data_IF_913506664772
#
_entry.id   IF_913506664772
#
_cell.length_a   1.000
_cell.length_b   1.000
_cell.length_c   1.000
_cell.angle_alpha   90.00
_cell.angle_beta   90.00
_cell.angle_gamma   90.00
#
_symmetry.space_group_name_H-M   'P 1'
#
loop_
_entity.id
_entity.type
_entity.pdbx_description
1 polymer ?
#
# COMPACT_ATOMS: atom_id res chain seq x y z
N UNK A 1 -13.99 -8.18 -24.51
CA UNK A 1 -15.46 -7.17 -24.62
C UNK A 1 -15.09 -6.44 -23.33
N UNK A 2 -14.49 -5.59 -23.04
CA UNK A 2 -14.33 -4.64 -21.96
C UNK A 2 -15.08 -3.68 -22.24
N UNK A 3 -16.05 -3.40 -21.36
CA UNK A 3 -17.60 -2.34 -21.03
C UNK A 3 -16.63 -1.00 -20.78
N UNK A 4 -16.27 -0.04 -22.00
CA UNK A 4 -15.52 1.39 -21.54
C UNK A 4 -16.17 1.76 -20.46
N UNK A 5 -15.96 1.99 -18.95
CA UNK A 5 -16.51 2.61 -18.12
C UNK A 5 -16.73 4.22 -18.70
N UNK A 6 -18.19 5.06 -18.72
CA UNK A 6 -18.00 6.10 -19.20
C UNK A 6 -19.09 6.77 -17.82
N UNK A 7 -18.37 7.95 -17.68
CA UNK A 7 -18.44 8.50 -16.49
C UNK A 7 -19.68 10.10 -16.39
N UNK A 8 -20.65 9.81 -16.41
CA UNK A 8 -22.06 10.94 -16.37
C UNK A 8 -21.13 11.76 -14.95
N UNK A 9 -21.94 13.17 -16.01
CA UNK A 9 -21.65 14.16 -15.07
C UNK A 9 -22.48 14.15 -14.06
N UNK A 10 -23.63 13.71 -13.89
CA UNK A 10 -24.63 13.36 -12.92
C UNK A 10 -24.04 12.21 -12.05
N UNK A 11 -22.60 11.69 -11.97
CA UNK A 11 -22.03 11.01 -10.80
C UNK A 11 -21.61 11.07 -9.35
N UNK A 12 -22.37 10.65 -8.57
CA UNK A 12 -22.15 10.75 -6.89
C UNK A 12 -20.71 10.56 -7.02
N UNK A 13 -20.04 11.26 -6.05
CA UNK A 13 -19.29 11.05 -5.49
C UNK A 13 -19.09 11.64 -4.30
N UNK A 14 -18.70 10.44 -3.27
CA UNK A 14 -17.88 10.70 -1.80
C UNK A 14 -16.32 11.50 -1.78
N UNK A 15 -16.55 12.78 -1.40
CA UNK A 15 -15.13 13.23 -0.64
C UNK A 15 -14.97 13.30 0.24
N UNK A 16 -13.85 12.17 0.96
CA UNK A 16 -13.35 12.38 2.37
C UNK A 16 -12.78 13.13 2.73
N UNK A 17 -12.63 14.42 1.79
CA UNK A 17 -11.27 14.69 2.43
C UNK A 17 -11.61 16.41 1.32
N UNK A 18 -12.63 17.29 1.65
CA UNK A 18 -12.78 18.49 1.32
C UNK A 18 -12.14 19.73 1.18
N UNK A 19 -11.56 19.68 2.57
CA UNK A 19 -10.37 20.88 3.04
C UNK A 19 -9.01 20.64 2.35
N UNK A 20 -8.69 19.36 2.59
CA UNK A 20 -7.23 19.16 1.68
C UNK A 20 -7.45 19.28 -0.27
N UNK A 21 -8.73 19.05 -0.75
CA UNK A 21 -9.13 19.83 -2.59
C UNK A 21 -8.65 21.15 -1.96
N UNK A 22 -9.74 21.99 -1.80
CA UNK A 22 -9.85 23.42 -1.45
C UNK A 22 -8.26 24.06 -1.19
N UNK A 23 -7.64 23.52 -0.45
CA UNK A 23 -6.17 24.00 0.07
C UNK A 23 -5.06 23.80 -1.05
N UNK A 24 -5.20 22.42 -1.99
CA UNK A 24 -4.37 21.92 -2.74
C UNK A 24 -4.80 22.87 -4.28
N UNK A 25 -6.05 23.26 -4.29
CA UNK A 25 -5.95 23.86 -5.38
C UNK A 25 -5.51 25.16 -5.81
N UNK A 26 -5.89 26.22 -4.41
CA UNK A 26 -4.55 26.94 -3.89
C UNK A 26 -3.22 26.77 -4.05
N UNK A 27 -2.67 26.22 -3.87
CA UNK A 27 -1.39 25.51 -3.91
C UNK A 27 -0.84 24.72 -4.88
N UNK A 28 -1.82 24.43 -6.10
CA UNK A 28 -1.15 24.03 -7.10
C UNK A 28 -0.14 24.94 -8.15
N UNK A 29 -0.97 26.25 -8.07
CA UNK A 29 -0.69 26.97 -9.09
C UNK A 29 0.54 27.93 -9.00
N UNK A 30 0.64 27.88 -7.45
CA UNK A 30 1.84 28.57 -6.64
C UNK A 30 3.34 28.23 -7.88
N UNK A 31 3.32 26.55 -7.82
CA UNK A 31 4.46 26.05 -8.45
C UNK A 31 4.27 25.84 -9.46
N UNK A 32 5.63 25.88 -10.18
CA UNK A 32 5.97 25.44 -11.30
C UNK A 32 5.87 23.81 -11.40
N UNK A 33 4.86 23.39 -12.97
CA UNK A 33 4.50 22.01 -13.34
C UNK A 33 5.60 21.33 -13.10
N UNK A 34 7.24 21.49 -13.52
CA UNK A 34 7.63 20.62 -13.96
C UNK A 34 7.92 19.96 -12.21
N UNK A 35 8.02 21.18 -10.90
CA UNK A 35 8.17 20.91 -9.86
C UNK A 35 7.14 19.69 -9.26
N UNK A 36 6.20 20.24 -9.34
CA UNK A 36 4.75 19.09 -8.90
C UNK A 36 4.92 17.76 -9.73
N UNK A 37 5.45 17.32 -11.09
CA UNK A 37 5.78 16.31 -12.03
C UNK A 37 6.19 15.59 -11.17
N UNK A 38 7.80 16.42 -10.97
CA UNK A 38 8.95 15.68 -10.57
C UNK A 38 8.57 15.50 -8.85
N UNK A 39 7.66 16.14 -8.15
CA UNK A 39 7.20 15.51 -7.28
C UNK A 39 6.39 14.23 -6.87
N UNK A 40 5.61 14.31 -7.84
CA UNK A 40 4.82 13.03 -8.09
C UNK A 40 5.83 11.77 -8.60
N UNK A 41 6.50 11.99 -9.50
CA UNK A 41 6.96 10.46 -9.83
C UNK A 41 8.01 10.09 -8.43
N UNK A 42 8.87 11.51 -8.13
CA UNK A 42 9.41 10.77 -6.60
C UNK A 42 8.30 10.12 -5.53
N UNK A 43 7.26 10.50 -5.67
CA UNK A 43 6.22 9.87 -4.28
C UNK A 43 5.67 8.57 -5.56
N UNK A 44 5.32 8.37 -6.15
CA UNK A 44 5.45 7.27 -7.01
C UNK A 44 6.40 6.39 -6.73
N UNK A 45 7.82 6.33 -7.40
CA UNK A 45 8.92 5.77 -7.14
C UNK A 45 8.76 5.12 -5.65
N UNK A 46 8.99 6.44 -5.00
CA UNK A 46 9.41 5.85 -3.43
C UNK A 46 8.12 4.72 -2.67
N UNK A 47 6.72 5.14 -3.02
CA UNK A 47 5.62 3.97 -2.48
C UNK A 47 5.96 2.99 -3.78
N UNK A 48 5.74 2.90 -4.91
CA UNK A 48 5.66 1.51 -5.49
C UNK A 48 7.45 0.58 -6.26
N UNK A 49 7.70 1.52 -6.41
CA UNK A 49 8.83 1.14 -7.27
C UNK A 49 9.92 0.54 -6.48
N UNK A 50 10.24 1.12 -5.59
CA UNK A 50 11.40 0.71 -4.33
C UNK A 50 10.96 -0.68 -3.58
N UNK A 51 10.13 -0.87 -3.68
CA UNK A 51 9.99 -2.44 -3.06
C UNK A 51 10.58 -3.45 -4.18
N UNK A 52 10.42 -3.33 -5.62
CA UNK A 52 10.97 -4.38 -6.76
C UNK A 52 11.79 -4.21 -7.22
N UNK A 53 13.04 -2.98 -6.56
CA UNK A 53 14.08 -2.83 -6.80
C UNK A 53 15.41 -3.67 -6.66
N UNK A 54 16.30 -4.15 -7.16
CA UNK A 54 17.43 -4.59 -6.80
C UNK A 54 18.28 -4.79 -4.97
N UNK A 55 18.58 -4.82 -4.91
CA UNK A 55 19.35 -4.96 -3.23
C UNK A 55 20.10 -3.36 -3.06
N UNK A 56 20.93 -3.34 -3.91
CA UNK A 56 21.07 -2.01 -4.13
C UNK A 56 21.06 -0.70 -3.97
N UNK A 57 19.59 -0.71 -4.06
CA UNK A 57 18.79 0.29 -3.89
C UNK A 57 17.86 0.29 -2.98
N UNK A 58 17.79 -0.94 -2.69
CA UNK A 58 17.30 -1.34 -0.95
C UNK A 58 18.00 -1.18 0.12
N UNK A 59 19.21 -1.38 -0.18
CA UNK A 59 20.13 -1.16 0.97
C UNK A 59 20.47 0.64 1.31
N UNK A 60 20.44 1.62 0.30
CA UNK A 60 19.85 3.30 0.07
C UNK A 60 18.98 3.59 1.14
N UNK A 61 17.65 2.68 0.99
CA UNK A 61 16.68 3.44 1.34
C UNK A 61 16.65 2.92 3.01
N UNK A 62 17.52 2.04 3.28
CA UNK A 62 17.50 1.21 4.42
C UNK A 62 18.41 2.82 5.43
N UNK A 63 19.31 3.19 4.91
CA UNK A 63 19.99 4.06 4.99
C UNK A 63 19.35 4.95 5.38
N UNK A 64 18.50 5.49 4.49
CA UNK A 64 17.48 6.45 5.06
C UNK A 64 16.20 6.42 6.01
N UNK A 65 15.90 5.46 5.94
CA UNK A 65 14.84 4.75 6.87
C UNK A 65 15.41 4.94 8.25
N UNK A 66 17.02 4.38 8.33
CA UNK A 66 18.07 4.55 9.70
C UNK A 66 18.12 5.56 10.46
N UNK A 67 18.71 6.79 9.54
CA UNK A 67 18.38 8.24 9.99
C UNK A 67 16.89 8.82 10.16
N UNK A 68 16.20 8.28 9.70
CA UNK A 68 15.05 8.70 10.19
C UNK A 68 14.22 7.88 11.75
N UNK A 69 15.03 7.33 12.20
CA UNK A 69 14.87 6.51 13.44
C UNK A 69 13.81 5.33 12.94
N UNK A 70 13.19 5.30 11.40
CA UNK A 70 11.86 4.93 11.47
C UNK A 70 12.48 2.92 11.50
N UNK A 71 13.44 2.76 11.21
CA UNK A 71 13.97 1.21 10.94
C UNK A 71 15.33 0.80 11.68
N UNK A 72 15.80 0.13 11.98
CA UNK A 72 17.38 0.10 12.80
C UNK A 72 17.64 -1.62 12.57
N UNK A 73 16.62 -2.49 11.91
CA UNK A 73 17.07 -3.44 10.81
C UNK A 73 16.52 -3.94 10.01
N UNK A 74 17.38 -4.54 8.73
CA UNK A 74 16.87 -4.42 7.73
C UNK A 74 16.20 -5.60 7.60
N UNK A 75 14.82 -5.55 6.91
CA UNK A 75 13.61 -6.48 6.98
C UNK A 75 14.41 -7.61 6.03
N UNK A 76 14.18 -9.17 6.10
CA UNK A 76 14.84 -10.26 5.60
C UNK A 76 13.98 -10.13 4.34
N UNK A 77 13.99 -10.63 3.34
CA UNK A 77 13.72 -10.41 1.89
C UNK A 77 12.38 -11.18 2.02
N UNK A 78 12.28 -12.58 2.52
CA UNK A 78 11.29 -13.73 2.48
C UNK A 78 9.93 -13.18 3.59
N UNK A 79 9.94 -11.96 4.36
CA UNK A 79 9.26 -11.76 5.03
C UNK A 79 8.02 -10.54 4.14
N UNK A 80 9.60 -10.00 3.27
CA UNK A 80 8.64 -9.14 2.36
C UNK A 80 7.53 -9.51 1.45
N UNK A 81 8.37 -11.14 0.97
CA UNK A 81 7.55 -11.78 0.02
C UNK A 81 6.31 -12.37 0.68
N UNK A 82 6.44 -12.83 2.02
CA UNK A 82 5.19 -13.36 2.56
C UNK A 82 4.20 -12.26 2.87
N UNK A 83 4.82 -11.24 3.30
CA UNK A 83 3.56 -9.58 3.64
C UNK A 83 3.21 -9.70 2.18
N UNK A 84 3.59 -9.45 0.89
CA UNK A 84 2.97 -8.92 -0.30
C UNK A 84 2.06 -9.71 -0.62
N UNK A 85 2.54 -11.30 -0.42
CA UNK A 85 1.43 -12.46 -0.86
C UNK A 85 -0.16 -12.48 -0.35
N UNK A 86 0.14 -11.75 0.68
CA UNK A 86 -0.53 -12.21 1.79
C UNK A 86 -1.69 -10.55 2.03
N UNK A 87 -1.23 -9.56 1.29
CA UNK A 87 -1.70 -8.54 1.03
C UNK A 87 -2.35 -8.52 -0.69
N UNK A 88 -1.90 -9.23 -1.38
CA UNK A 88 -2.58 -9.39 -2.86
C UNK A 88 -3.59 -10.56 -3.04
N UNK A 89 -3.40 -11.40 -2.11
CA UNK A 89 -4.12 -12.85 -2.26
C UNK A 89 -4.45 -13.37 -0.42
N UNK A 90 -5.13 -12.44 -0.08
CA UNK A 90 -5.63 -12.42 1.54
C UNK A 90 -6.21 -14.21 1.02
N UNK A 91 -7.12 -14.08 0.67
CA UNK A 91 -7.82 -15.33 1.09
C UNK A 91 -7.38 -16.92 0.74
N UNK A 92 -6.16 -16.80 -0.47
CA UNK A 92 -5.34 -18.31 -0.50
C UNK A 92 -4.77 -18.30 0.46
N UNK A 93 -3.84 -17.37 1.06
CA UNK A 93 -2.82 -17.37 1.86
C UNK A 93 -3.49 -17.95 2.71
N UNK A 94 -4.54 -17.68 3.53
CA UNK A 94 -5.78 -17.75 4.82
C UNK A 94 -6.00 -19.34 4.67
N UNK A 95 -6.56 -19.65 3.55
CA UNK A 95 -6.58 -20.98 3.29
C UNK A 95 -5.59 -22.02 3.66
N UNK A 96 -4.77 -21.70 2.87
CA UNK A 96 -3.72 -22.22 2.96
C UNK A 96 -3.05 -22.84 5.33
N UNK A 97 -3.16 -21.65 5.51
CA UNK A 97 -2.72 -21.53 6.53
C UNK A 97 -4.00 -22.06 7.45
N UNK A 98 -5.19 -21.93 7.14
CA UNK A 98 -6.60 -22.96 8.10
C UNK A 98 -5.87 -24.28 7.59
N UNK A 99 -5.99 -24.76 6.60
CA UNK A 99 -5.76 -26.21 6.28
C UNK A 99 -4.54 -26.68 7.16
N UNK A 100 -3.42 -25.92 7.22
CA UNK A 100 -2.82 -26.30 7.90
C UNK A 100 -2.23 -26.45 9.38
N UNK A 101 -2.83 -25.33 10.28
CA UNK A 101 -2.89 -24.93 11.19
C UNK A 101 -3.93 -24.64 11.87
N UNK A 102 -5.12 -24.74 11.85
CA UNK A 102 -6.32 -24.48 12.30
C UNK A 102 -6.61 -25.33 12.52
N UNK A 103 -7.15 -25.65 13.96
CA UNK A 103 -7.77 -27.04 14.60
C UNK A 103 -9.10 -26.89 14.53
N UNK A 104 -9.54 -28.03 14.20
CA UNK A 104 -11.44 -27.54 13.94
C UNK A 104 -11.74 -27.40 15.52
N UNK A 105 -11.79 -28.01 16.39
CA UNK A 105 -11.80 -27.78 17.85
C UNK A 105 -11.84 -26.29 18.34
N UNK A 106 -10.83 -25.50 17.90
CA UNK A 106 -10.60 -24.45 17.98
C UNK A 106 -12.12 -23.37 17.88
N UNK A 107 -12.28 -23.71 16.71
CA UNK A 107 -13.69 -23.20 15.87
C UNK A 107 -14.89 -23.78 17.01
N UNK A 108 -14.96 -24.50 17.40
CA UNK A 108 -16.36 -25.08 18.68
C UNK A 108 -16.12 -24.40 19.98
N UNK A 109 -14.97 -24.25 20.23
CA UNK A 109 -15.05 -23.22 21.46
C UNK A 109 -15.24 -21.64 21.50
N UNK A 110 -14.97 -21.10 20.58
CA UNK A 110 -15.15 -20.07 20.34
C UNK A 110 -16.70 -19.42 19.62
N UNK A 111 -17.50 -20.48 19.19
CA UNK A 111 -19.09 -20.69 19.21
C UNK A 111 -19.59 -20.90 20.13
N UNK A 112 -18.91 -21.30 21.76
CA UNK A 112 -19.87 -21.51 22.62
C UNK A 112 -19.62 -20.33 23.66
N UNK A 113 -18.84 -19.17 23.44
CA UNK A 113 -18.81 -17.88 23.70
C UNK A 113 -19.77 -16.59 23.08
N UNK A 114 -20.45 -17.03 22.45
CA UNK A 114 -21.51 -15.99 21.32
C UNK A 114 -22.66 -16.77 21.57
#
# INVERSE_FOLDING_TARGET
>A
NGTQIVFDEGAEVVVYGVEFLRRLDKLLPEYEQRRVVNYLEWCWFFKTMLRDLPDPFALTIFKFYKTLNLMNVQKVRWHGCVTRINSLMPMATSSIYVKNHFDHEAKKQVNLYF
#
